data_IF_980178312642
#
_entry.id   IF_980178312642
#
_cell.length_a   1.000
_cell.length_b   1.000
_cell.length_c   1.000
_cell.angle_alpha   90.00
_cell.angle_beta   90.00
_cell.angle_gamma   90.00
#
_symmetry.space_group_name_H-M   'P 1'
#
loop_
_entity.id
_entity.type
_entity.pdbx_description
1 polymer ?
#
# COMPACT_ATOMS: atom_id res chain seq x y z
N UNK A 1 10.70 -26.94 21.63
CA UNK A 1 9.51 -25.27 21.25
C UNK A 1 10.20 -24.41 21.32
N UNK A 2 10.87 -23.21 20.74
CA UNK A 2 11.26 -22.05 20.83
C UNK A 2 10.33 -20.97 21.36
N UNK A 3 10.56 -20.30 22.23
CA UNK A 3 9.69 -19.77 22.73
C UNK A 3 9.65 -18.33 22.27
N UNK A 4 8.02 -18.15 21.48
CA UNK A 4 7.75 -17.13 20.73
C UNK A 4 8.68 -15.53 21.34
N UNK A 5 9.50 -14.80 20.64
CA UNK A 5 9.89 -13.47 20.94
C UNK A 5 8.73 -13.01 20.85
N UNK A 6 8.43 -12.51 22.17
CA UNK A 6 7.19 -11.45 22.64
C UNK A 6 7.19 -10.28 21.78
N UNK A 7 6.81 -10.59 20.28
CA UNK A 7 6.38 -9.31 19.31
C UNK A 7 5.17 -8.73 19.84
N UNK A 8 4.82 -7.45 19.57
CA UNK A 8 3.86 -6.59 20.27
C UNK A 8 2.50 -7.10 19.86
N UNK A 9 1.79 -7.58 20.42
CA UNK A 9 0.76 -8.20 20.18
C UNK A 9 -0.14 -7.44 19.37
N UNK A 10 0.04 -6.18 19.39
CA UNK A 10 -1.23 -5.22 18.17
C UNK A 10 -0.18 -5.65 16.92
N UNK A 11 0.59 -6.24 16.58
CA UNK A 11 1.50 -6.46 15.48
C UNK A 11 0.80 -7.57 15.15
N UNK A 12 1.06 -8.50 15.82
CA UNK A 12 0.22 -10.04 15.73
C UNK A 12 -0.92 -9.87 15.58
N UNK A 13 -1.96 -9.22 16.21
CA UNK A 13 -3.25 -9.00 15.74
C UNK A 13 -3.23 -8.44 14.02
N UNK A 14 -2.59 -7.08 13.93
CA UNK A 14 -2.51 -7.00 12.38
C UNK A 14 -2.43 -8.07 11.74
N UNK A 15 -0.98 -8.84 11.80
CA UNK A 15 -0.66 -9.99 10.62
C UNK A 15 -2.01 -10.88 10.56
N UNK A 16 -2.47 -11.26 11.43
CA UNK A 16 -3.66 -12.62 11.13
C UNK A 16 -4.72 -11.70 10.56
N UNK A 17 -5.10 -10.03 10.97
CA UNK A 17 -6.01 -9.64 9.64
C UNK A 17 -5.46 -9.50 8.67
N UNK A 18 -4.77 -9.44 8.08
CA UNK A 18 -4.11 -9.39 6.90
C UNK A 18 -4.01 -10.62 6.16
N UNK A 19 -3.58 -11.62 6.77
CA UNK A 19 -3.46 -12.95 6.55
C UNK A 19 -5.23 -13.39 6.44
N UNK A 20 -6.29 -12.87 6.91
CA UNK A 20 -7.77 -13.30 6.73
C UNK A 20 -8.48 -12.77 5.64
N UNK A 21 -7.57 -11.42 5.39
CA UNK A 21 -7.99 -10.66 4.33
C UNK A 21 -7.74 -11.50 2.96
N UNK A 22 -6.34 -11.77 3.26
CA UNK A 22 -6.18 -12.43 1.89
C UNK A 22 -6.71 -13.80 1.89
N UNK A 23 -7.16 -14.64 2.68
CA UNK A 23 -7.33 -15.97 2.93
C UNK A 23 -8.97 -15.88 2.69
N UNK A 24 -9.93 -15.06 2.46
CA UNK A 24 -10.82 -14.52 2.31
C UNK A 24 -11.56 -13.52 2.13
N UNK A 25 -10.81 -13.02 0.92
CA UNK A 25 -11.29 -12.40 -0.43
C UNK A 25 -12.99 -12.17 -0.30
N UNK A 26 -13.70 -11.12 -0.18
CA UNK A 26 -14.76 -10.77 -0.37
C UNK A 26 -16.02 -11.57 0.98
N UNK A 27 -15.14 -11.66 1.80
CA UNK A 27 -16.07 -12.44 2.97
C UNK A 27 -15.57 -11.67 4.20
N UNK A 28 -16.78 -11.01 5.01
CA UNK A 28 -16.91 -10.07 5.96
C UNK A 28 -16.10 -10.82 7.02
N UNK A 29 -14.89 -10.49 8.11
CA UNK A 29 -13.91 -10.70 8.63
C UNK A 29 -14.77 -10.15 9.49
N UNK A 30 -15.10 -10.91 10.98
CA UNK A 30 -15.77 -11.32 12.29
C UNK A 30 -14.34 -11.04 13.61
N UNK A 31 -14.86 -10.22 14.09
CA UNK A 31 -13.87 -9.71 15.59
C UNK A 31 -13.75 -11.35 16.68
N UNK A 32 -14.81 -12.15 16.57
CA UNK A 32 -14.40 -13.45 16.83
C UNK A 32 -13.77 -14.35 16.21
N UNK A 33 -13.79 -14.71 14.57
CA UNK A 33 -12.88 -15.13 13.71
C UNK A 33 -11.33 -14.65 14.06
N UNK A 34 -11.21 -13.35 14.12
CA UNK A 34 -10.19 -12.82 14.45
C UNK A 34 -9.05 -13.01 15.37
N UNK A 35 -10.12 -13.02 16.65
CA UNK A 35 -9.96 -13.52 18.18
C UNK A 35 -9.63 -15.03 18.22
N UNK A 36 -10.20 -15.73 17.45
CA UNK A 36 -9.62 -17.24 17.67
C UNK A 36 -8.44 -17.70 17.18
N UNK A 37 -8.63 -16.81 15.41
CA UNK A 37 -7.13 -16.99 14.64
C UNK A 37 -5.99 -16.40 15.71
N UNK A 38 -6.08 -15.48 16.42
CA UNK A 38 -4.87 -14.78 17.32
C UNK A 38 -4.48 -15.89 18.49
N UNK A 39 -5.48 -16.79 19.01
CA UNK A 39 -5.21 -17.10 19.69
C UNK A 39 -5.85 -16.22 21.48
N UNK A 40 -6.95 -15.79 21.10
CA UNK A 40 -7.11 -14.89 22.52
C UNK A 40 -8.87 -14.72 22.43
N UNK A 41 -9.45 -14.32 23.66
CA UNK A 41 -10.69 -14.01 23.72
C UNK A 41 -10.77 -12.80 22.59
N UNK A 42 -12.11 -12.47 22.28
CA UNK A 42 -12.64 -10.74 21.93
C UNK A 42 -12.45 -9.72 23.12
N UNK A 43 -12.61 -9.85 24.37
CA UNK A 43 -12.22 -9.21 25.24
C UNK A 43 -10.61 -8.70 25.59
N UNK A 44 -9.77 -9.83 25.11
CA UNK A 44 -8.07 -9.58 25.05
C UNK A 44 -7.78 -8.50 23.75
N UNK A 45 -9.05 -9.39 22.34
CA UNK A 45 -8.25 -8.04 21.65
C UNK A 45 -9.04 -6.72 21.47
N UNK A 46 -10.57 -6.49 21.77
CA UNK A 46 -10.87 -5.35 21.89
C UNK A 46 -9.31 -4.21 23.42
N UNK A 47 -8.67 -5.15 24.40
CA UNK A 47 -8.14 -4.20 24.91
C UNK A 47 -6.85 -3.33 24.49
N UNK A 48 -6.68 -4.13 23.10
CA UNK A 48 -5.31 -3.60 21.96
C UNK A 48 -6.05 -2.69 21.31
N UNK A 49 -7.12 -3.32 20.57
CA UNK A 49 -7.79 -2.07 19.53
C UNK A 49 -9.45 -1.74 20.28
N UNK A 50 -10.09 -0.99 20.19
CA UNK A 50 -11.09 0.00 20.69
C UNK A 50 -11.87 -0.70 20.62
N UNK A 51 -11.98 -0.86 18.88
CA UNK A 51 -12.94 -1.40 17.60
C UNK A 51 -12.58 -1.94 16.86
N UNK A 52 -13.21 -2.89 15.76
CA UNK A 52 -12.46 -3.53 14.78
C UNK A 52 -11.93 -2.62 13.57
N UNK A 53 -12.70 -1.03 13.30
CA UNK A 53 -12.02 -0.06 12.42
C UNK A 53 -10.80 0.52 12.79
N UNK A 54 -10.62 0.58 14.31
CA UNK A 54 -9.15 0.96 14.96
C UNK A 54 -8.15 -0.53 14.58
N UNK A 55 -8.41 -1.58 14.27
CA UNK A 55 -7.55 -2.59 13.48
C UNK A 55 -7.37 -2.38 11.89
N UNK A 56 -8.54 -2.10 11.39
CA UNK A 56 -8.21 -1.86 10.41
C UNK A 56 -7.54 -0.12 9.77
N UNK A 57 -7.68 0.44 10.77
CA UNK A 57 -6.65 1.93 11.31
C UNK A 57 -5.07 1.56 11.33
N UNK A 58 -4.98 1.05 12.18
CA UNK A 58 -3.66 0.72 12.70
C UNK A 58 -2.97 -0.46 11.40
N UNK A 59 -4.13 -1.25 10.92
CA UNK A 59 -3.04 -1.83 9.57
C UNK A 59 -2.94 -0.81 8.37
N UNK A 60 -3.58 0.02 8.11
CA UNK A 60 -3.22 1.22 7.37
C UNK A 60 -2.21 1.92 7.37
N UNK A 61 -1.72 2.12 9.06
CA UNK A 61 -1.28 3.19 9.35
C UNK A 61 0.26 2.02 9.13
N UNK A 62 0.27 0.65 9.42
CA UNK A 62 1.85 -0.05 9.08
C UNK A 62 1.92 -0.06 7.65
N UNK A 63 1.11 0.25 6.76
CA UNK A 63 0.77 0.02 5.35
C UNK A 63 1.63 1.26 5.30
N UNK A 64 1.29 2.27 5.59
CA UNK A 64 1.87 3.54 5.01
C UNK A 64 3.39 3.64 5.57
N UNK A 65 3.56 3.49 7.13
CA UNK A 65 4.46 3.54 7.55
C UNK A 65 5.56 2.72 6.52
N UNK A 66 5.47 1.28 6.19
CA UNK A 66 6.12 0.56 5.37
C UNK A 66 6.51 1.20 4.03
N UNK A 67 5.49 1.53 3.28
CA UNK A 67 5.76 2.26 1.93
C UNK A 67 6.65 3.57 2.05
N UNK A 68 6.31 4.43 3.13
CA UNK A 68 7.08 5.42 3.34
C UNK A 68 8.89 5.30 3.71
N UNK A 69 9.08 4.14 4.08
CA UNK A 69 10.50 4.25 4.88
C UNK A 69 10.84 3.64 3.96
N UNK A 70 10.36 2.65 2.89
CA UNK A 70 11.15 1.76 1.79
C UNK A 70 11.11 2.83 0.93
N UNK A 71 10.45 4.20 0.01
CA UNK A 71 10.88 5.06 -0.45
C UNK A 71 11.58 5.82 0.06
N UNK A 72 11.81 6.49 1.01
CA UNK A 72 13.14 7.01 1.40
C UNK A 72 14.41 6.61 1.37
N UNK A 73 14.36 4.95 1.52
CA UNK A 73 15.75 4.16 1.15
C UNK A 73 15.96 4.41 -0.16
N UNK A 74 14.75 4.52 -1.06
CA UNK A 74 15.48 4.54 -2.59
C UNK A 74 16.02 6.20 -2.95
N UNK A 75 14.99 7.26 -1.99
CA UNK A 75 15.47 8.10 -2.27
C UNK A 75 16.73 9.23 -2.14
N UNK A 76 17.53 7.80 -0.86
CA UNK A 76 19.11 8.23 -0.02
C UNK A 76 19.72 7.61 -1.48
N UNK A 77 19.28 6.40 -2.26
CA UNK A 77 20.29 5.22 -3.32
C UNK A 77 20.26 5.74 -4.49
N UNK A 78 19.26 5.74 -5.14
CA UNK A 78 19.31 6.42 -6.24
C UNK A 78 19.26 8.26 -6.74
N UNK A 79 20.14 8.32 -7.68
CA UNK A 79 20.78 9.72 -7.60
C UNK A 79 19.78 10.36 -8.96
N UNK A 80 19.01 9.11 -9.98
CA UNK A 80 18.13 10.25 -11.35
C UNK A 80 16.59 10.18 -10.37
N UNK A 81 15.98 11.09 -11.29
CA UNK A 81 14.66 11.26 -11.27
C UNK A 81 14.11 10.11 -11.65
N UNK A 82 14.58 9.38 -12.85
CA UNK A 82 14.36 8.47 -13.19
C UNK A 82 13.99 7.24 -12.50
N UNK A 83 15.12 6.54 -11.45
CA UNK A 83 15.37 5.39 -10.71
C UNK A 83 14.77 5.73 -9.54
N UNK A 84 14.65 7.11 -9.18
CA UNK A 84 13.57 7.14 -7.98
C UNK A 84 12.36 7.01 -8.61
N UNK A 85 11.58 7.19 -9.18
CA UNK A 85 9.82 7.31 -10.19
C UNK A 85 9.94 5.69 -9.94
N UNK A 86 10.64 4.94 -10.90
CA UNK A 86 10.34 3.65 -11.37
C UNK A 86 10.74 2.37 -10.42
N UNK A 87 12.00 3.18 -9.21
CA UNK A 87 11.92 2.31 -7.84
C UNK A 87 10.50 2.46 -7.09
N UNK A 88 10.04 3.47 -6.94
CA UNK A 88 8.95 3.75 -5.92
C UNK A 88 7.76 3.14 -6.30
N UNK A 89 7.48 2.93 -8.28
CA UNK A 89 6.18 2.23 -8.68
C UNK A 89 6.75 0.54 -8.61
N UNK A 90 7.69 0.75 -8.54
CA UNK A 90 8.36 -1.18 -8.81
C UNK A 90 7.96 -1.47 -6.81
N UNK A 91 8.45 -0.91 -5.98
CA UNK A 91 7.92 -0.94 -4.65
C UNK A 91 6.66 -1.28 -4.23
N UNK A 92 6.05 0.06 -5.14
CA UNK A 92 4.34 -0.05 -4.44
C UNK A 92 3.66 -1.02 -5.28
N UNK A 93 3.48 -1.56 -6.44
CA UNK A 93 3.18 -2.51 -7.25
C UNK A 93 3.91 -4.34 -6.51
N UNK A 94 5.27 -4.13 -6.30
CA UNK A 94 5.62 -5.90 -5.83
C UNK A 94 5.07 -5.73 -4.53
N UNK A 95 4.72 -4.52 -3.38
CA UNK A 95 4.41 -4.76 -2.35
C UNK A 95 2.52 -5.04 -2.66
N UNK A 96 1.96 -4.94 -3.23
CA UNK A 96 0.66 -5.06 -3.26
C UNK A 96 0.60 -6.91 -4.13
N UNK A 97 1.06 -7.11 -5.00
CA UNK A 97 1.23 -8.62 -5.61
C UNK A 97 1.81 -9.27 -4.28
N UNK A 98 2.27 -9.11 -3.36
CA UNK A 98 3.19 -9.64 -1.83
C UNK A 98 1.72 -10.05 -1.21
N UNK A 99 1.14 -8.74 -0.86
CA UNK A 99 0.25 -8.22 0.25
C UNK A 99 -1.35 -8.61 -0.41
N UNK A 100 -1.93 -9.69 -1.16
CA UNK A 100 -3.26 -9.55 -1.97
C UNK A 100 -4.45 -8.58 -0.74
N UNK A 101 -4.32 -8.93 0.73
CA UNK A 101 -5.37 -8.78 1.49
C UNK A 101 -5.10 -7.38 1.46
N UNK A 102 -4.00 -7.04 1.62
CA UNK A 102 -3.86 -5.67 1.99
C UNK A 102 -3.92 -4.92 0.60
N UNK A 103 -4.05 -4.99 -0.39
CA UNK A 103 -4.47 -4.39 -1.39
C UNK A 103 -5.56 -4.07 -1.96
N UNK A 104 -6.60 -5.76 -1.13
CA UNK A 104 -8.21 -5.53 -1.14
C UNK A 104 -8.39 -4.10 -0.21
N UNK A 105 -7.86 -3.80 0.63
CA UNK A 105 -7.74 -2.33 1.61
C UNK A 105 -7.83 -1.41 0.70
N UNK A 106 -6.44 -1.52 0.16
CA UNK A 106 -6.07 0.03 -1.04
C UNK A 106 -7.09 0.44 -1.73
N UNK A 107 -7.51 -0.66 -2.53
CA UNK A 107 -8.85 -0.56 -3.59
C UNK A 107 -9.97 -0.79 -2.99
N UNK A 108 -10.05 -0.53 -1.54
CA UNK A 108 -11.82 -0.34 -1.43
C UNK A 108 -12.21 -1.46 -0.86
N UNK A 109 -11.97 -2.39 -1.59
CA UNK A 109 -13.08 -4.08 -1.86
C UNK A 109 -13.08 -4.82 -0.42
N UNK A 110 -12.11 -4.63 0.29
CA UNK A 110 -12.42 -5.19 1.61
C UNK A 110 -12.64 -4.32 3.02
N UNK A 111 -13.17 -2.82 2.31
CA UNK A 111 -13.73 -2.08 3.07
C UNK A 111 -14.94 -1.54 2.60
N UNK A 112 -15.96 -2.65 1.81
CA UNK A 112 -17.21 -2.36 1.62
C UNK A 112 -17.94 -3.11 3.22
N UNK A 113 -19.17 -2.08 3.56
CA UNK A 113 -19.95 -2.06 4.76
C UNK A 113 -18.99 -2.29 5.98
N UNK A 114 -17.67 -1.40 5.96
CA UNK A 114 -16.95 -1.00 7.00
C UNK A 114 -17.39 0.63 7.18
N UNK A 115 -16.71 0.84 8.08
CA UNK A 115 -16.85 2.61 8.54
C UNK A 115 -15.91 3.55 7.85
N UNK A 116 -17.07 4.54 6.72
CA UNK A 116 -17.06 5.32 6.08
C UNK A 116 -14.67 6.02 6.36
N UNK A 117 -14.80 6.18 7.08
CA UNK A 117 -13.42 6.76 7.83
C UNK A 117 -12.32 6.16 7.44
N UNK A 118 -12.35 4.87 7.36
CA UNK A 118 -11.14 4.16 6.88
C UNK A 118 -11.03 4.06 5.22
N UNK A 119 -12.24 4.50 4.33
CA UNK A 119 -11.54 5.42 3.04
C UNK A 119 -11.05 6.32 2.94
N UNK A 120 -11.45 7.29 3.68
CA UNK A 120 -10.80 8.08 4.09
C UNK A 120 -9.27 7.97 4.14
N UNK A 121 -8.67 7.35 4.96
CA UNK A 121 -7.75 7.26 6.08
C UNK A 121 -6.67 6.45 4.51
N UNK A 122 -7.03 5.89 3.47
CA UNK A 122 -6.77 5.04 2.31
C UNK A 122 -6.57 6.46 1.75
N UNK A 123 -7.74 7.00 1.57
CA UNK A 123 -6.92 8.58 0.62
C UNK A 123 -6.25 9.14 1.19
N UNK A 124 -6.18 9.45 1.87
CA UNK A 124 -5.02 10.17 3.08
C UNK A 124 -3.62 9.34 2.29
N UNK A 125 -3.29 8.21 2.16
CA UNK A 125 -2.13 7.35 2.13
C UNK A 125 -2.11 7.43 0.66
N UNK A 126 -3.02 7.82 -0.38
CA UNK A 126 -2.36 7.67 -1.76
C UNK A 126 -1.95 9.44 -2.03
N UNK A 127 -2.82 10.50 -1.09
CA UNK A 127 -2.29 11.55 -1.01
C UNK A 127 -0.80 12.02 -1.05
N UNK A 128 -0.23 11.20 0.11
CA UNK A 128 0.78 10.48 0.24
C UNK A 128 2.06 10.19 -0.39
N UNK A 129 1.60 9.44 -1.08
CA UNK A 129 2.13 8.54 -2.13
C UNK A 129 2.83 9.30 -3.72
N UNK A 130 1.27 10.21 -3.48
CA UNK A 130 1.48 11.64 -4.67
C UNK A 130 2.42 12.53 -4.65
N UNK A 131 1.93 13.33 -3.12
CA UNK A 131 3.42 14.03 -2.85
C UNK A 131 4.37 13.29 -3.29
N UNK A 132 4.60 12.20 -2.38
CA UNK A 132 6.26 11.75 -2.49
C UNK A 132 6.84 11.74 -4.37
N UNK A 133 5.87 11.55 -5.24
CA UNK A 133 5.92 11.54 -6.70
C UNK A 133 6.06 13.29 -7.21
N UNK A 134 5.35 14.10 -6.38
CA UNK A 134 5.58 15.57 -6.79
C UNK A 134 6.98 16.22 -6.31
N UNK A 135 7.56 15.58 -4.96
CA UNK A 135 8.44 15.99 -4.59
C UNK A 135 9.90 15.38 -5.53
N UNK A 136 10.09 14.54 -6.18
CA UNK A 136 10.85 13.89 -6.95
C UNK A 136 10.66 14.14 -8.10
N UNK A 137 10.01 14.79 -8.71
CA UNK A 137 9.56 15.46 -10.14
C UNK A 137 9.95 16.91 -9.65
N UNK A 138 9.63 17.17 -9.30
CA UNK A 138 9.92 18.99 -8.85
C UNK A 138 11.81 19.06 -8.42
N UNK A 139 12.10 17.95 -7.78
CA UNK A 139 13.58 18.47 -7.62
C UNK A 139 14.47 18.05 -9.07
N UNK A 140 14.14 17.25 -10.18
CA UNK A 140 15.09 17.11 -11.43
C UNK A 140 15.22 18.25 -11.76
N UNK A 141 14.87 19.33 -11.76
CA UNK A 141 15.55 21.23 -12.38
C UNK A 141 16.69 20.99 -11.21
N UNK A 142 16.53 21.13 -10.18
CA UNK A 142 17.74 21.14 -9.59
C UNK A 142 19.13 20.22 -9.81
N UNK A 143 18.26 19.04 -9.42
CA UNK A 143 19.44 18.08 -9.96
C UNK A 143 19.99 17.80 -11.07
N UNK A 144 19.17 17.83 -12.01
CA UNK A 144 19.72 17.46 -13.38
C UNK A 144 19.24 18.22 -13.89
N UNK A 145 19.17 19.73 -14.05
CA UNK A 145 19.38 20.58 -14.86
C UNK A 145 17.87 20.23 -16.18
N UNK A 146 16.91 19.54 -16.23
CA UNK A 146 16.23 19.24 -16.72
C UNK A 146 14.59 19.47 -16.32
N UNK A 147 13.59 20.03 -17.14
CA UNK A 147 12.39 19.87 -17.09
C UNK A 147 11.34 19.00 -17.47
N UNK A 148 10.42 18.54 -16.72
CA UNK A 148 9.02 17.57 -18.15
C UNK A 148 8.28 18.76 -19.20
N UNK A 149 8.15 17.84 -19.88
CA UNK A 149 7.00 18.66 -21.22
C UNK A 149 5.75 19.04 -20.35
N UNK A 150 5.31 18.35 -19.25
CA UNK A 150 4.10 18.58 -18.56
C UNK A 150 3.89 19.20 -17.18
N UNK A 151 3.36 19.42 -16.48
CA UNK A 151 3.36 19.71 -15.20
C UNK A 151 3.62 18.75 -14.12
N UNK A 152 4.45 18.96 -13.25
CA UNK A 152 5.31 17.96 -12.08
C UNK A 152 3.63 17.20 -11.37
N UNK A 153 3.04 18.00 -11.02
CA UNK A 153 1.88 17.44 -10.14
C UNK A 153 0.89 17.06 -11.84
N UNK A 154 0.79 16.84 -12.54
CA UNK A 154 0.19 16.29 -13.47
C UNK A 154 0.72 15.08 -13.89
N UNK A 155 1.99 14.93 -13.94
CA UNK A 155 2.57 13.76 -13.91
C UNK A 155 2.61 12.75 -12.63
N UNK A 156 3.29 13.34 -11.66
CA UNK A 156 2.68 12.64 -10.14
C UNK A 156 1.18 12.12 -10.63
N UNK A 157 0.28 12.58 -10.71
CA UNK A 157 -1.15 11.80 -10.70
C UNK A 157 -1.11 11.06 -11.63
N UNK A 158 -0.40 11.37 -13.28
CA UNK A 158 -0.30 10.40 -14.22
C UNK A 158 -0.27 9.03 -13.81
N UNK A 159 1.75 9.05 -12.77
CA UNK A 159 2.31 8.24 -12.43
C UNK A 159 1.51 6.88 -10.77
N UNK A 160 0.76 7.75 -9.98
CA UNK A 160 -0.13 6.90 -8.94
C UNK A 160 -1.40 6.75 -9.90
N UNK A 161 -2.18 7.23 -10.54
CA UNK A 161 -2.76 6.71 -11.42
C UNK A 161 -3.34 5.77 -12.27
N UNK A 162 -1.66 5.30 -12.76
CA UNK A 162 -1.44 3.99 -12.83
C UNK A 162 -1.21 2.68 -12.52
N UNK A 163 -0.57 3.72 -10.80
CA UNK A 163 -0.43 1.70 -10.11
C UNK A 163 -1.41 2.05 -9.26
N UNK A 164 -2.13 2.65 -9.29
CA UNK A 164 -4.00 2.09 -8.55
C UNK A 164 -4.82 1.28 -9.96
N UNK A 165 -4.31 1.85 -10.98
CA UNK A 165 -4.87 0.92 -11.65
C UNK A 165 -4.56 -0.36 -11.90
N UNK A 166 -3.26 -0.51 -11.96
CA UNK A 166 -2.74 -2.00 -12.17
C UNK A 166 -3.02 -2.82 -10.44
N UNK A 167 -3.31 -1.93 -8.93
CA UNK A 167 -3.92 -2.49 -8.08
C UNK A 167 -4.83 -3.02 -8.23
N UNK A 168 -6.14 -1.93 -8.84
CA UNK A 168 -7.44 -2.40 -9.18
C UNK A 168 -7.34 -3.58 -10.33
N UNK A 169 -6.93 -3.73 -11.10
CA UNK A 169 -7.24 -4.91 -12.20
C UNK A 169 -6.57 -5.93 -11.52
N UNK A 170 -5.97 -6.16 -10.38
CA UNK A 170 -5.32 -7.28 -9.66
C UNK A 170 -6.15 -7.96 -8.69
N UNK A 171 -6.94 -6.82 -7.98
CA UNK A 171 -8.03 -7.35 -6.84
C UNK A 171 -9.56 -7.79 -8.05
N UNK A 172 -9.51 -7.39 -9.19
CA UNK A 172 -10.37 -7.15 -10.06
C UNK A 172 -10.31 -8.38 -10.74
N UNK A 173 -9.74 -9.24 -11.36
CA UNK A 173 -9.19 -10.35 -11.88
C UNK A 173 -8.78 -11.85 -10.72
N UNK A 174 -9.35 -11.53 -9.19
CA UNK A 174 -9.60 -12.49 -8.33
C UNK A 174 -7.83 -12.48 -8.16
N UNK A 175 -6.81 -11.64 -8.24
CA UNK A 175 -5.21 -11.61 -7.59
C UNK A 175 -4.61 -12.78 -8.75
N UNK A 176 -5.67 -12.91 -9.89
CA UNK A 176 -4.54 -13.52 -11.12
C UNK A 176 -3.56 -12.64 -12.14
N UNK A 177 -3.82 -11.81 -12.32
CA UNK A 177 -3.28 -10.87 -13.35
C UNK A 177 -2.34 -10.16 -12.53
N UNK A 178 -0.75 -10.36 -12.21
CA UNK A 178 -0.29 -9.94 -11.48
C UNK A 178 0.11 -8.17 -11.79
N UNK A 179 0.06 -7.14 -10.61
CA UNK A 179 0.10 -5.75 -10.97
C UNK A 179 1.77 -5.55 -11.25
N UNK A 180 2.44 -6.12 -11.75
CA UNK A 180 3.51 -6.32 -12.16
C UNK A 180 4.06 -6.50 -13.65
N UNK A 181 2.85 -7.34 -14.14
CA UNK A 181 2.29 -8.03 -15.64
C UNK A 181 2.80 -7.00 -16.77
N UNK A 182 3.87 -6.71 -17.36
CA UNK A 182 4.07 -5.93 -18.40
C UNK A 182 4.59 -4.69 -17.68
N UNK A 183 5.00 -4.67 -16.74
CA UNK A 183 5.63 -3.52 -15.76
C UNK A 183 6.70 -2.50 -16.77
N UNK A 184 7.75 -3.41 -16.71
CA UNK A 184 8.97 -2.99 -17.68
C UNK A 184 8.80 -2.78 -18.99
N UNK A 185 8.05 -3.30 -19.46
CA UNK A 185 7.48 -2.69 -21.14
C UNK A 185 6.49 -1.01 -20.91
N UNK A 186 5.76 -1.40 -20.42
CA UNK A 186 4.90 -0.21 -20.06
C UNK A 186 5.29 1.30 -19.64
N UNK A 187 6.67 1.15 -18.62
CA UNK A 187 7.72 1.98 -17.96
C UNK A 187 7.99 2.05 -19.62
N UNK A 188 8.68 1.64 -20.47
CA UNK A 188 9.25 2.35 -21.63
C UNK A 188 8.57 3.19 -22.21
N UNK A 189 7.18 3.30 -22.22
CA UNK A 189 6.42 4.09 -23.02
C UNK A 189 6.20 4.75 -22.09
N UNK A 190 6.12 5.01 -20.23
CA UNK A 190 6.13 6.05 -19.30
C UNK A 190 6.99 7.17 -19.81
N UNK A 191 8.23 6.53 -20.11
CA UNK A 191 9.29 7.22 -20.17
C UNK A 191 9.95 8.33 -21.44
N UNK A 192 8.44 8.14 -22.55
CA UNK A 192 8.64 9.74 -23.27
C UNK A 192 7.48 10.85 -22.88
N UNK A 193 7.47 10.74 -21.47
CA UNK A 193 7.35 11.87 -20.95
C UNK A 193 8.93 12.88 -20.03
N UNK A 194 9.87 11.70 -20.16
CA UNK A 194 11.38 12.13 -19.53
C UNK A 194 11.87 12.67 -20.64
#
# INVERSE_FOLDING_TARGET
MPAAKKGNRKEQILQCLAEMLESHAGQRITTAKLAEKVGVSEAALYRHFPSKARMYEGLIEFIENTLLSRINVILEKDKTTEGRVYNIMKLILGFAEMNRGITAILTGDALLGEHDRLRERVALLFEKLETQFKQVLRERKLREGKSFPIEDAALANLLLAYTEGKMNQFVRSGFTRSPMEGFESQWQGLKLFW
#
